data_IF_233283368508
#
_entry.id   IF_233283368508
#
_cell.length_a   1.000
_cell.length_b   1.000
_cell.length_c   1.000
_cell.angle_alpha   90.00
_cell.angle_beta   90.00
_cell.angle_gamma   90.00
#
_symmetry.space_group_name_H-M   'P 1'
#
loop_
_entity.id
_entity.type
_entity.pdbx_description
1 polymer ?
#
# COMPACT_ATOMS: atom_id res chain seq x y z
N UNK A 1 -5.57 6.32 1.00
CA UNK A 1 -4.62 5.93 -0.11
C UNK A 1 -5.23 6.15 -1.42
N UNK A 2 -3.85 6.79 -2.35
CA UNK A 2 -4.50 6.81 -3.92
C UNK A 2 -3.47 6.06 -4.13
N UNK A 3 -3.60 5.03 -4.76
CA UNK A 3 -2.59 4.38 -5.82
C UNK A 3 -3.11 5.21 -7.49
N UNK A 4 -2.09 4.96 -8.26
CA UNK A 4 -1.78 5.48 -9.48
C UNK A 4 -2.54 4.31 -10.57
N UNK A 5 -3.19 3.35 -10.53
CA UNK A 5 -4.23 2.80 -11.57
C UNK A 5 -5.67 3.36 -11.14
N UNK A 6 -5.87 3.39 -12.29
CA UNK A 6 -7.43 3.84 -12.51
C UNK A 6 -8.31 3.13 -11.68
N UNK A 7 -8.23 1.76 -11.48
CA UNK A 7 -8.69 0.47 -10.29
C UNK A 7 -8.49 1.02 -8.96
N UNK A 8 -8.01 1.82 -7.97
CA UNK A 8 -7.63 1.33 -7.02
C UNK A 8 -7.40 3.08 -6.21
N UNK A 9 -8.14 3.93 -6.80
CA UNK A 9 -8.20 5.53 -6.09
C UNK A 9 -9.29 5.21 -5.09
N UNK A 10 -9.08 5.91 -4.09
CA UNK A 10 -9.62 6.43 -2.54
C UNK A 10 -9.60 4.96 -1.71
N UNK A 11 -9.03 3.85 -2.03
CA UNK A 11 -9.11 2.64 -1.28
C UNK A 11 -8.61 3.31 0.48
N UNK A 12 -9.06 2.97 1.25
CA UNK A 12 -8.78 3.17 3.12
C UNK A 12 -8.90 2.04 3.87
N UNK A 13 -8.24 1.21 4.18
CA UNK A 13 -8.04 0.00 5.35
C UNK A 13 -6.69 0.53 6.18
N UNK A 14 -6.58 -1.07 6.98
CA UNK A 14 -5.40 -1.06 8.21
C UNK A 14 -4.61 -1.80 6.87
N UNK A 15 -3.50 -1.53 7.13
CA UNK A 15 -2.00 -2.22 6.93
C UNK A 15 -2.10 -3.67 7.99
N UNK A 16 -2.22 -4.26 7.54
CA UNK A 16 -1.56 -6.02 8.36
C UNK A 16 -0.24 -6.12 7.80
N UNK A 17 0.09 -6.11 6.75
CA UNK A 17 1.59 -6.87 6.61
C UNK A 17 2.32 -6.35 4.81
N UNK A 18 3.77 -6.50 5.31
CA UNK A 18 4.05 -5.88 3.89
C UNK A 18 4.96 -7.89 3.54
N UNK A 19 4.83 -7.33 2.01
CA UNK A 19 5.80 -9.19 1.55
C UNK A 19 6.76 -8.05 0.74
N UNK A 20 7.82 -8.86 -0.23
CA UNK A 20 8.84 -8.59 -0.90
C UNK A 20 8.20 -7.03 -1.70
N UNK A 21 6.94 -6.94 -2.35
CA UNK A 21 6.92 -5.94 -3.38
C UNK A 21 5.31 -5.64 -3.13
N UNK A 22 4.62 -6.38 -1.99
CA UNK A 22 3.23 -5.76 -1.82
C UNK A 22 2.99 -5.40 -0.26
N UNK A 23 1.86 -4.55 -0.56
CA UNK A 23 1.05 -4.02 0.75
C UNK A 23 0.17 -5.05 1.23
N UNK A 24 0.06 -5.87 2.30
CA UNK A 24 -1.30 -6.49 2.69
C UNK A 24 -1.95 -5.23 3.58
N UNK A 25 -3.64 -5.37 3.17
CA UNK A 25 -4.10 -4.27 3.92
C UNK A 25 -5.95 -4.76 4.21
N UNK A 26 -6.48 -4.50 5.15
CA UNK A 26 -7.80 -4.98 5.61
C UNK A 26 -8.53 -3.57 5.62
N UNK A 27 -9.64 -4.08 4.09
CA UNK A 27 -10.68 -2.80 4.13
C UNK A 27 -11.95 -2.60 4.55
N UNK A 28 -11.89 -3.77 6.09
CA UNK A 28 -13.04 -4.11 6.99
C UNK A 28 -13.96 -4.93 6.39
N UNK A 29 -13.51 -5.37 5.12
CA UNK A 29 -14.34 -6.26 4.54
C UNK A 29 -14.54 -7.96 5.05
N UNK A 30 -13.57 -8.08 6.10
CA UNK A 30 -13.19 -9.58 6.71
C UNK A 30 -12.33 -10.00 5.32
N UNK A 31 -12.20 -9.68 4.21
CA UNK A 31 -10.84 -10.39 3.38
C UNK A 31 -9.70 -9.67 3.74
N UNK A 32 -8.30 -10.02 3.94
CA UNK A 32 -7.34 -9.61 3.55
C UNK A 32 -7.02 -9.19 1.98
N UNK A 33 -6.80 -7.92 1.54
CA UNK A 33 -6.36 -7.51 -0.25
C UNK A 33 -5.17 -6.94 0.10
N UNK A 34 -4.51 -7.63 -1.46
CA UNK A 34 -2.88 -7.04 -1.29
C UNK A 34 -2.89 -6.33 -2.72
N UNK A 35 -1.64 -5.13 -2.64
CA UNK A 35 -1.52 -3.94 -3.15
C UNK A 35 -0.12 -3.92 -3.37
N UNK A 36 0.10 -3.89 -4.93
CA UNK A 36 1.97 -3.70 -5.54
C UNK A 36 2.15 -2.47 -5.30
N UNK A 37 3.11 -2.78 -3.96
CA UNK A 37 3.85 -1.14 -3.84
C UNK A 37 4.30 -0.14 -5.07
N UNK A 38 4.43 -0.94 -5.75
CA UNK A 38 5.36 0.02 -7.41
C UNK A 38 3.96 0.82 -7.97
N UNK A 39 3.11 0.54 -7.58
CA UNK A 39 1.78 1.28 -8.12
C UNK A 39 0.62 2.15 -7.19
N UNK A 40 1.31 2.16 -6.07
CA UNK A 40 0.42 2.79 -4.66
C UNK A 40 1.27 4.07 -4.46
N UNK A 41 0.66 5.08 -3.97
CA UNK A 41 0.67 6.06 -3.17
C UNK A 41 -0.26 5.93 -2.10
N UNK A 42 0.08 6.11 -0.46
CA UNK A 42 -0.45 5.69 0.06
C UNK A 42 -0.53 7.15 1.20
N UNK A 43 -1.09 7.62 2.36
CA UNK A 43 -1.55 8.29 3.13
C UNK A 43 -1.42 7.73 4.47
N UNK A 44 -0.53 7.80 5.37
CA UNK A 44 -0.40 6.77 6.65
C UNK A 44 0.18 7.92 7.81
N UNK A 45 -1.03 8.40 8.38
CA UNK A 45 -0.74 9.66 9.50
C UNK A 45 -0.45 11.11 9.41
N UNK A 46 -1.25 11.56 8.04
CA UNK A 46 -1.04 12.49 7.62
C UNK A 46 0.26 12.89 6.49
N UNK A 47 1.24 11.55 6.45
CA UNK A 47 2.18 11.46 5.46
C UNK A 47 1.95 10.99 4.85
N UNK A 48 2.39 11.60 3.44
CA UNK A 48 2.35 10.95 2.06
C UNK A 48 3.55 9.83 1.56
N UNK A 49 3.25 8.45 1.23
CA UNK A 49 4.79 7.55 0.93
C UNK A 49 4.16 7.28 -0.71
N UNK A 50 5.40 7.32 -1.02
CA UNK A 50 5.35 6.93 -2.83
C UNK A 50 5.75 5.11 -2.17
N UNK A 51 4.69 4.44 -2.88
CA UNK A 51 5.55 2.62 -2.26
C UNK A 51 6.50 2.24 -3.67
N UNK A 52 6.96 2.97 -4.36
CA UNK A 52 8.05 2.75 -4.89
C UNK A 52 9.54 3.25 -4.01
N UNK A 53 9.16 4.07 -3.30
CA UNK A 53 10.21 4.85 -2.26
C UNK A 53 10.16 3.64 -1.25
N UNK A 54 9.04 2.77 -0.76
CA UNK A 54 9.31 2.08 0.36
C UNK A 54 9.58 0.62 -0.53
N UNK A 55 9.29 0.53 -1.64
CA UNK A 55 10.14 -0.54 -1.96
C UNK A 55 11.53 -0.83 -1.81
N UNK A 56 12.12 0.12 -2.25
CA UNK A 56 13.50 0.49 -2.31
C UNK A 56 14.24 0.29 -1.09
N UNK A 57 13.47 0.54 0.47
CA UNK A 57 13.98 1.08 1.49
C UNK A 57 13.38 -0.61 1.96
N UNK A 58 12.90 -1.53 1.44
CA UNK A 58 12.32 -3.29 2.14
C UNK A 58 13.59 -3.82 1.31
N UNK A 59 13.94 -3.25 0.40
CA UNK A 59 14.93 -3.97 -0.76
C UNK A 59 16.50 -4.13 -0.06
N UNK A 60 16.99 -2.64 0.40
CA UNK A 60 18.15 -2.89 1.18
C UNK A 60 18.16 -3.14 2.72
N UNK A 61 17.27 -3.93 3.24
CA UNK A 61 17.13 -4.24 4.45
C UNK A 61 17.35 -6.25 3.99
#
# INVERSE_FOLDING_TARGET
>A
MRANSRTYLGISGRVVGFTKNCLVYDDGGGDQKILPLRHIVMEVEGLRVDGRTLLRLLQEL
#
